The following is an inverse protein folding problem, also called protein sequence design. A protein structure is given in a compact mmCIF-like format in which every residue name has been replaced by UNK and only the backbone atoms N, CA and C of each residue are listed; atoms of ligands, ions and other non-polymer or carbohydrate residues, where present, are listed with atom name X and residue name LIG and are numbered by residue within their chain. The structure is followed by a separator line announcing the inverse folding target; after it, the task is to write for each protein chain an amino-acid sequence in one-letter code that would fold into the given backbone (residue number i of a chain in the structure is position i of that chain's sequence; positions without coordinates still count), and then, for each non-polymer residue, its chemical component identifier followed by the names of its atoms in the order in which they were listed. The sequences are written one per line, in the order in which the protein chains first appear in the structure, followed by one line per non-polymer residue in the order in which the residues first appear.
data_IF_676357918626
#
_entry.id   IF_676357918626
#
_cell.length_a   1.000
_cell.length_b   1.000
_cell.length_c   1.000
_cell.angle_alpha   90.00
_cell.angle_beta   90.00
_cell.angle_gamma   90.00
#
_symmetry.space_group_name_H-M   'P 1'
#
loop_
_entity.id
_entity.type
_entity.pdbx_description
1 polymer ?
#
# COMPACT_ATOMS: atom_id res chain seq x y z
N UNK A 1 -44.70 -4.05 29.30
CA UNK A 1 -43.88 -4.19 28.87
C UNK A 1 -43.59 -3.00 28.75
N UNK A 2 -43.17 -1.86 30.14
CA UNK A 2 -42.47 -0.48 29.46
C UNK A 2 -41.83 0.26 28.77
N UNK A 3 -41.79 0.41 27.75
CA UNK A 3 -41.24 1.04 26.32
C UNK A 3 -39.85 1.57 27.61
N UNK A 4 -38.91 0.93 27.17
CA UNK A 4 -37.33 2.02 27.91
C UNK A 4 -37.47 3.07 27.08
N UNK A 5 -37.45 4.31 27.71
CA UNK A 5 -36.76 5.75 27.07
C UNK A 5 -35.58 5.90 26.13
N UNK A 6 -35.94 5.63 24.84
CA UNK A 6 -34.69 6.22 24.23
C UNK A 6 -34.56 7.29 24.25
N UNK A 7 -33.16 7.56 24.73
CA UNK A 7 -32.74 9.29 25.24
C UNK A 7 -32.10 9.26 23.85
N UNK A 8 -32.34 10.02 22.64
CA UNK A 8 -31.76 10.32 21.71
C UNK A 8 -30.08 11.10 21.63
N UNK A 9 -30.54 11.89 22.59
CA UNK A 9 -29.00 12.38 22.87
C UNK A 9 -28.18 11.15 23.58
N UNK A 10 -28.24 10.35 24.09
CA UNK A 10 -27.51 9.17 24.78
C UNK A 10 -27.03 8.81 23.20
N UNK A 11 -28.32 8.37 22.99
CA UNK A 11 -27.61 7.72 21.54
C UNK A 11 -27.01 7.68 20.80
N UNK A 12 -27.09 9.55 19.97
CA UNK A 12 -26.28 10.15 19.28
C UNK A 12 -25.15 10.45 19.49
N UNK A 13 -24.39 10.46 20.86
CA UNK A 13 -23.06 10.47 21.73
C UNK A 13 -22.71 8.50 21.40
N UNK A 14 -23.51 8.32 21.62
CA UNK A 14 -22.80 6.69 21.52
C UNK A 14 -22.27 6.35 20.20
N UNK A 15 -22.96 6.67 19.34
CA UNK A 15 -22.71 6.48 17.75
C UNK A 15 -22.11 7.40 17.22
N UNK A 16 -21.86 8.48 17.97
CA UNK A 16 -20.02 9.66 17.61
C UNK A 16 -19.14 9.21 18.33
N UNK A 17 -19.48 8.59 19.48
CA UNK A 17 -18.06 8.05 20.04
C UNK A 17 -17.30 6.76 19.50
N UNK A 18 -18.78 6.07 18.69
CA UNK A 18 -18.34 4.73 17.82
C UNK A 18 -17.33 5.43 16.83
N UNK A 19 -18.15 6.27 15.84
CA UNK A 19 -17.71 6.50 14.81
C UNK A 19 -15.85 7.37 14.72
N UNK A 20 -16.07 8.35 16.30
CA UNK A 20 -14.47 8.54 16.06
C UNK A 20 -13.78 7.50 16.22
N UNK A 21 -13.85 6.55 17.33
CA UNK A 21 -12.89 5.44 17.61
C UNK A 21 -12.75 4.61 16.79
N UNK A 22 -13.98 4.34 15.71
CA UNK A 22 -13.65 3.61 13.95
C UNK A 22 -12.49 4.60 13.45
N UNK A 23 -12.79 5.75 13.46
CA UNK A 23 -12.00 6.78 12.28
C UNK A 23 -10.21 6.75 12.82
N UNK A 24 -10.03 6.79 14.48
CA UNK A 24 -8.97 6.71 15.05
C UNK A 24 -8.19 5.68 14.60
N UNK A 25 -9.09 4.65 14.88
CA UNK A 25 -8.39 2.99 14.44
C UNK A 25 -7.83 2.76 12.97
N UNK A 26 -8.71 3.21 11.69
CA UNK A 26 -8.73 3.24 10.97
C UNK A 26 -7.16 4.17 10.53
N UNK A 27 -7.33 5.40 11.08
CA UNK A 27 -5.66 6.39 10.95
C UNK A 27 -4.67 5.41 11.60
N UNK A 28 -4.99 4.95 12.40
CA UNK A 28 -4.02 4.22 13.39
C UNK A 28 -2.96 3.43 12.11
N UNK A 29 -3.97 2.29 11.77
CA UNK A 29 -3.45 1.22 11.09
C UNK A 29 -3.11 1.90 9.82
N UNK A 30 -3.65 3.12 8.96
CA UNK A 30 -3.01 3.58 7.55
C UNK A 30 -1.73 3.77 7.57
N UNK A 31 -1.27 5.02 9.76
CA UNK A 31 -0.42 5.08 9.45
C UNK A 31 0.84 3.72 10.14
N UNK A 32 0.83 2.96 10.55
CA UNK A 32 1.27 1.35 10.57
C UNK A 32 1.69 1.24 9.45
N UNK A 33 0.43 1.01 8.63
CA UNK A 33 1.16 -0.02 6.65
C UNK A 33 1.80 1.19 6.31
N UNK A 34 1.73 2.56 6.23
CA UNK A 34 2.84 3.52 5.66
C UNK A 34 4.68 3.19 6.09
N UNK A 35 4.38 3.04 7.35
CA UNK A 35 5.71 2.76 7.79
C UNK A 35 6.42 2.05 7.30
N UNK A 36 5.48 0.92 7.85
CA UNK A 36 6.53 -0.73 7.75
C UNK A 36 6.40 -0.74 5.81
N UNK A 37 6.16 -0.38 5.26
CA UNK A 37 6.28 -0.33 3.63
C UNK A 37 7.41 0.80 3.09
N UNK A 38 7.62 1.80 3.76
CA UNK A 38 8.50 2.39 3.97
C UNK A 38 10.14 1.89 4.14
N UNK A 39 9.68 1.44 5.29
CA UNK A 39 10.73 0.23 5.67
C UNK A 39 11.28 -1.29 5.17
N UNK A 40 10.47 -1.53 4.44
CA UNK A 40 10.41 -2.83 3.30
C UNK A 40 11.17 -2.19 2.23
N UNK A 41 10.59 -0.92 1.47
CA UNK A 41 10.88 -0.65 0.29
C UNK A 41 12.52 -0.39 0.15
N UNK A 42 13.01 0.20 1.25
CA UNK A 42 14.30 0.40 1.58
C UNK A 42 15.33 -0.89 1.13
N UNK A 43 15.10 -1.96 2.15
CA UNK A 43 15.73 -3.06 1.56
C UNK A 43 15.84 -4.20 0.25
N UNK A 44 14.84 -3.75 -0.39
CA UNK A 44 13.91 -4.21 -1.70
C UNK A 44 15.02 -3.38 -2.55
N UNK A 45 14.66 -1.84 -2.44
CA UNK A 45 15.73 -1.07 -3.53
C UNK A 45 17.08 -1.55 -3.38
N UNK A 46 17.74 -1.81 -2.34
CA UNK A 46 19.22 -2.11 -2.19
C UNK A 46 19.29 -3.71 -3.17
N UNK A 47 18.52 -4.45 -3.06
CA UNK A 47 18.40 -5.75 -3.60
C UNK A 47 18.27 -5.76 -4.88
N UNK A 48 17.56 -5.05 -5.47
CA UNK A 48 17.20 -4.61 -6.74
C UNK A 48 18.53 -3.29 -7.54
N UNK A 49 18.76 -2.54 -6.69
CA UNK A 49 20.25 -2.43 -7.00
C UNK A 49 21.56 -3.01 -7.35
N UNK A 50 21.65 -4.12 -6.11
CA UNK A 50 23.05 -5.10 -6.60
C UNK A 50 21.77 -6.29 -7.73
N UNK A 51 21.22 -6.31 -7.84
CA UNK A 51 20.75 -7.47 -8.98
C UNK A 51 21.19 -6.96 -10.53
N UNK A 52 20.90 -5.49 -10.53
CA UNK A 52 21.80 -4.63 -11.56
C UNK A 52 22.97 -4.57 -11.37
N UNK A 53 23.59 -4.47 -10.61
CA UNK A 53 25.35 -4.55 -10.81
C UNK A 53 25.46 -5.84 -11.36
N UNK A 54 24.88 -7.02 -10.72
CA UNK A 54 25.45 -8.35 -10.82
C UNK A 54 24.52 -8.77 -12.76
N UNK A 55 23.65 -8.13 -13.01
CA UNK A 55 23.54 -8.32 -14.25
C UNK A 55 23.93 -7.75 -15.27
N UNK A 56 25.12 -6.89 -15.38
CA UNK A 56 26.61 -6.16 -15.89
C UNK A 56 27.42 -6.87 -15.92
N UNK A 57 27.51 -7.52 -14.76
CA UNK A 57 28.60 -8.08 -14.50
C UNK A 57 28.90 -9.80 -15.33
N UNK A 58 27.20 -10.32 -15.23
CA UNK A 58 27.22 -11.50 -15.37
C UNK A 58 26.97 -11.57 -17.12
N UNK A 59 27.08 -10.54 -17.66
CA UNK A 59 26.37 -10.41 -19.16
C UNK A 59 26.67 -11.57 -20.08
N UNK A 60 28.02 -11.45 -20.31
CA UNK A 60 28.70 -13.60 -20.67
C UNK A 60 28.67 -14.79 -19.96
N UNK A 61 28.24 -14.62 -17.90
CA UNK A 61 28.18 -15.59 -17.85
C UNK A 61 27.55 -17.03 -18.30
N UNK A 62 27.65 -18.07 -17.38
CA UNK A 62 26.76 -19.32 -17.56
C UNK A 62 25.28 -18.83 -17.69
N UNK A 63 24.73 -19.60 -18.52
CA UNK A 63 23.21 -18.85 -18.81
C UNK A 63 22.40 -19.50 -17.57
N UNK A 64 22.40 -20.60 -16.95
CA UNK A 64 21.64 -21.11 -15.54
C UNK A 64 22.15 -20.17 -14.45
N UNK A 65 22.90 -19.26 -14.04
CA UNK A 65 23.45 -17.76 -13.19
C UNK A 65 22.36 -17.01 -13.66
N UNK A 66 22.42 -16.41 -15.13
CA UNK A 66 21.55 -15.55 -15.67
C UNK A 66 20.31 -15.83 -14.97
N UNK A 67 19.63 -17.16 -15.64
CA UNK A 67 18.42 -17.59 -15.18
C UNK A 67 18.15 -17.57 -13.69
N UNK A 68 19.36 -17.33 -12.78
CA UNK A 68 18.53 -17.30 -11.23
C UNK A 68 18.37 -16.29 -10.79
N UNK A 69 19.40 -14.95 -11.71
CA UNK A 69 19.50 -13.52 -11.14
C UNK A 69 18.29 -12.91 -11.66
N UNK A 70 17.59 -13.24 -12.94
CA UNK A 70 16.26 -13.05 -13.80
C UNK A 70 15.65 -13.74 -12.93
N UNK A 71 15.26 -14.44 -12.43
CA UNK A 71 14.08 -15.50 -11.40
C UNK A 71 14.75 -14.23 -9.47
N UNK A 72 15.46 -13.98 -9.63
CA UNK A 72 15.62 -13.18 -8.13
C UNK A 72 14.80 -11.46 -8.41
N UNK A 73 15.17 -11.27 -9.35
CA UNK A 73 15.08 -9.55 -10.13
C UNK A 73 13.02 -9.82 -10.43
N UNK A 74 12.27 -10.89 -10.82
CA UNK A 74 11.26 -11.23 -10.80
C UNK A 74 11.08 -11.22 -9.40
N UNK A 75 11.03 -12.00 -8.55
CA UNK A 75 10.80 -11.85 -7.00
C UNK A 75 11.04 -10.45 -6.40
N UNK A 76 11.93 -9.93 -6.58
CA UNK A 76 12.14 -8.68 -6.42
C UNK A 76 10.89 -7.80 -6.85
N UNK A 77 10.99 -7.48 -7.85
CA UNK A 77 9.36 -7.00 -8.44
C UNK A 77 8.56 -7.25 -7.54
N UNK A 78 8.03 -8.49 -8.03
CA UNK A 78 6.59 -8.89 -7.48
C UNK A 78 6.59 -8.70 -5.96
N UNK A 79 7.49 -8.62 -5.08
CA UNK A 79 7.22 -8.04 -3.43
C UNK A 79 7.01 -6.60 -4.25
N UNK A 80 7.83 -5.60 -4.39
CA UNK A 80 7.65 -4.41 -4.45
C UNK A 80 6.29 -4.04 -5.03
N UNK A 81 5.05 -5.01 -6.12
CA UNK A 81 4.06 -4.53 -6.37
C UNK A 81 2.98 -5.24 -5.39
N UNK A 82 3.42 -6.16 -4.26
CA UNK A 82 2.25 -6.88 -3.29
C UNK A 82 2.64 -5.54 -2.21
N UNK A 83 3.37 -5.07 -1.74
CA UNK A 83 3.61 -3.72 -1.05
C UNK A 83 2.73 -2.40 -1.53
N UNK A 84 2.87 -2.03 -2.68
CA UNK A 84 2.14 -1.06 -3.79
C UNK A 84 0.92 -1.16 -3.13
N UNK A 85 -0.19 -3.02 -3.70
CA UNK A 85 -1.41 -3.52 -3.41
C UNK A 85 -1.96 -3.25 -2.11
N UNK A 86 -1.42 -3.81 -1.30
CA UNK A 86 -1.67 -3.74 0.37
C UNK A 86 -1.54 -1.79 0.85
N UNK A 87 -0.68 -1.37 0.16
CA UNK A 87 -0.32 0.34 0.55
C UNK A 87 -2.05 0.70 -0.08
N UNK A 88 -2.21 0.58 -1.24
CA UNK A 88 -3.35 1.22 -1.92
C UNK A 88 -4.80 0.64 -1.36
N UNK A 89 -4.97 -0.42 -1.16
CA UNK A 89 -6.13 -0.84 -0.63
C UNK A 89 -6.64 -0.10 0.64
N UNK A 90 -5.99 0.45 1.74
CA UNK A 90 -6.27 1.15 3.14
C UNK A 90 -7.05 2.42 2.44
N UNK A 91 -6.17 3.12 1.59
CA UNK A 91 -6.07 4.61 0.77
C UNK A 91 -7.15 4.80 0.24
N UNK A 92 -7.87 3.80 -0.34
CA UNK A 92 -9.13 3.87 -1.25
C UNK A 92 -10.40 3.76 -0.21
N UNK A 93 -10.08 3.00 0.65
CA UNK A 93 -11.16 2.87 1.93
C UNK A 93 -11.42 3.93 3.03
N UNK A 94 -10.13 4.57 3.35
CA UNK A 94 -11.02 5.70 3.46
C UNK A 94 -10.86 6.85 3.51
N UNK A 95 -11.36 7.15 1.50
CA UNK A 95 -11.44 8.49 0.85
C UNK A 95 -10.64 9.45 0.69
N UNK A 96 -9.34 9.34 1.71
CA UNK A 96 -8.16 10.54 1.60
C UNK A 96 -7.17 10.45 0.32
N UNK A 97 -7.78 9.78 -0.53
CA UNK A 97 -7.00 9.80 -2.21
C UNK A 97 -7.42 11.10 -2.68
N UNK A 98 -6.26 12.52 -2.48
CA UNK A 98 -6.69 13.85 -2.94
C UNK A 98 -6.58 13.53 -4.18
N UNK A 99 -8.07 13.54 -4.87
CA UNK A 99 -7.84 13.77 -6.41
C UNK A 99 -7.41 14.95 -7.43
N UNK A 100 -6.56 15.53 -8.03
CA UNK A 100 -5.96 16.99 -8.12
C UNK A 100 -6.52 16.23 -9.98
N UNK A 101 -7.91 16.95 -10.30
CA UNK A 101 -8.08 17.03 -11.76
C UNK A 101 -7.26 17.63 -12.61
N UNK A 102 -6.56 17.14 -13.57
CA UNK A 102 -6.11 18.24 -14.61
C UNK A 102 -6.68 17.86 -16.14
N UNK A 103 -6.80 18.77 -16.78
CA UNK A 103 -7.22 18.53 -18.24
C UNK A 103 -5.85 17.91 -18.58
N UNK A 104 -6.45 16.84 -19.62
CA UNK A 104 -5.74 15.72 -20.15
C UNK A 104 -6.22 15.29 -21.92
N UNK A 105 -5.53 15.12 -22.65
CA UNK A 105 -5.72 14.83 -23.99
C UNK A 105 -6.04 13.20 -23.98
N UNK A 106 -7.87 12.66 -24.00
CA UNK A 106 -7.85 11.37 -23.85
C UNK A 106 -7.15 10.35 -24.93
N UNK A 107 -6.67 10.79 -25.82
CA UNK A 107 -6.28 10.30 -26.90
C UNK A 107 -4.96 9.36 -27.18
N UNK A 108 -4.18 9.36 -26.28
CA UNK A 108 -3.18 8.92 -25.95
C UNK A 108 -3.27 7.84 -24.80
N UNK A 109 -4.26 8.06 -24.72
CA UNK A 109 -4.42 7.04 -23.58
C UNK A 109 -6.06 5.77 -23.42
N UNK A 110 -6.23 5.54 -24.85
CA UNK A 110 -7.24 4.92 -25.34
C UNK A 110 -6.16 3.84 -26.81
#
# INVERSE_FOLDING_TARGET
MTPHPVDPAADLLRERAAHYAAEAALFLRDQALSTASHDLRSPLNAMHSWAYVLERQLANADPNLQRALAGIRAGIDQQVALIDDVLDAPRAATRTLAIAAQPFALRPLL
#
